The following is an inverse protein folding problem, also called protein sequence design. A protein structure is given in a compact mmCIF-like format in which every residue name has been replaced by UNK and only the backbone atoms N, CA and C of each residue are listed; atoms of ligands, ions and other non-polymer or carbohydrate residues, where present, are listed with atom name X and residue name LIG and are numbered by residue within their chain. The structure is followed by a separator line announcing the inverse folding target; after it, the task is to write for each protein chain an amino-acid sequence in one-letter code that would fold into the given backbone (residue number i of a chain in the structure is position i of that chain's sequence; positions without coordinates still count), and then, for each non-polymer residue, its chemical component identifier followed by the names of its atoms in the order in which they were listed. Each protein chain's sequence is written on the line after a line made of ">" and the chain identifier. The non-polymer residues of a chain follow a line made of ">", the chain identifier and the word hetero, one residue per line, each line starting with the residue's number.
data_IF_887849985109
#
_entry.id   IF_887849985109
#
_cell.length_a   1.000
_cell.length_b   1.000
_cell.length_c   1.000
_cell.angle_alpha   90.00
_cell.angle_beta   90.00
_cell.angle_gamma   90.00
#
_symmetry.space_group_name_H-M   'P 1'
#
loop_
_entity.id
_entity.type
_entity.pdbx_description
1 polymer ?
#
# COMPACT_ATOMS: atom_id res chain seq x y z
N UNK A 1 -6.57 -53.22 67.63
CA UNK A 1 -7.12 -54.76 67.61
C UNK A 1 -7.04 -54.55 65.19
N UNK A 2 -6.10 -56.00 64.84
CA UNK A 2 -6.80 -56.46 63.96
C UNK A 2 -6.09 -55.97 62.58
N UNK A 3 -4.71 -55.89 62.27
CA UNK A 3 -4.04 -56.92 61.36
C UNK A 3 -4.68 -57.74 60.32
N UNK A 4 -4.82 -57.62 58.74
CA UNK A 4 -4.35 -58.60 58.13
C UNK A 4 -4.06 -57.64 56.63
N UNK A 5 -2.47 -57.09 56.50
CA UNK A 5 -1.63 -58.24 55.44
C UNK A 5 -2.20 -58.85 54.56
N UNK A 6 -1.33 -58.49 53.36
CA UNK A 6 -1.23 -59.91 52.61
C UNK A 6 -1.20 -59.29 51.19
N UNK A 7 -0.63 -59.20 49.76
CA UNK A 7 0.89 -59.63 49.89
C UNK A 7 1.72 -58.78 48.31
N UNK A 8 2.70 -59.04 48.15
CA UNK A 8 3.54 -58.86 47.18
C UNK A 8 3.50 -59.19 45.92
N UNK A 9 3.68 -58.68 44.69
CA UNK A 9 4.67 -59.01 43.79
C UNK A 9 5.99 -57.98 42.99
N UNK A 10 6.96 -57.50 43.32
CA UNK A 10 7.79 -58.31 42.74
C UNK A 10 8.64 -58.07 41.07
N UNK A 11 9.15 -57.30 40.78
CA UNK A 11 10.13 -57.93 39.85
C UNK A 11 10.96 -56.45 39.70
N UNK A 12 12.32 -56.73 40.19
CA UNK A 12 13.78 -56.67 39.41
C UNK A 12 13.91 -56.16 38.52
N UNK A 13 14.95 -55.03 38.07
CA UNK A 13 16.10 -54.92 36.80
C UNK A 13 16.44 -53.39 37.39
N UNK A 14 17.59 -53.38 38.12
CA UNK A 14 19.18 -53.02 37.81
C UNK A 14 19.32 -52.26 36.37
N UNK A 15 20.07 -51.19 37.04
CA UNK A 15 20.65 -49.63 37.03
C UNK A 15 21.88 -49.98 35.94
N UNK A 16 22.11 -49.52 34.66
CA UNK A 16 23.30 -49.56 34.03
C UNK A 16 23.12 -48.36 33.18
N UNK A 17 24.57 -47.66 33.05
CA UNK A 17 24.64 -46.16 32.52
C UNK A 17 24.65 -46.04 31.18
N UNK A 18 25.39 -45.07 31.45
CA UNK A 18 26.15 -44.01 30.23
C UNK A 18 25.10 -43.47 28.86
N UNK A 19 25.29 -42.24 28.34
CA UNK A 19 26.16 -42.06 27.03
C UNK A 19 24.94 -41.50 26.11
N UNK A 20 24.94 -40.04 26.12
CA UNK A 20 25.62 -39.26 24.60
C UNK A 20 24.47 -39.40 23.49
N UNK A 21 24.29 -38.11 23.11
CA UNK A 21 23.42 -37.67 21.56
C UNK A 21 22.70 -36.96 21.38
N UNK A 22 21.97 -36.80 20.43
CA UNK A 22 20.74 -36.11 19.85
C UNK A 22 20.01 -36.68 19.08
N UNK A 23 19.05 -37.22 18.66
CA UNK A 23 18.10 -37.47 17.87
C UNK A 23 16.74 -36.99 18.04
N UNK A 24 16.91 -35.91 17.45
CA UNK A 24 15.65 -35.62 16.59
C UNK A 24 15.19 -35.42 15.34
N UNK A 25 14.95 -36.73 14.61
CA UNK A 25 14.40 -37.21 13.17
C UNK A 25 13.03 -37.76 13.13
N UNK A 26 12.34 -37.56 11.99
CA UNK A 26 12.52 -36.18 12.03
C UNK A 26 10.58 -36.14 11.37
N UNK A 27 10.02 -35.26 11.35
CA UNK A 27 8.72 -34.48 10.75
C UNK A 27 9.56 -34.19 9.48
N UNK A 28 8.54 -35.34 8.53
CA UNK A 28 9.03 -34.27 6.84
C UNK A 28 8.00 -33.17 6.79
N UNK A 29 8.38 -32.03 6.92
CA UNK A 29 8.26 -30.81 6.51
C UNK A 29 8.55 -30.79 4.74
N UNK A 30 7.26 -31.46 4.49
CA UNK A 30 7.28 -30.98 2.66
C UNK A 30 7.69 -29.64 2.89
N UNK A 31 8.75 -29.45 2.08
CA UNK A 31 8.80 -27.73 1.50
C UNK A 31 8.32 -28.30 -0.07
N UNK A 32 6.74 -27.77 -0.07
CA UNK A 32 6.53 -27.21 -1.28
C UNK A 32 7.64 -25.87 -1.48
N UNK A 33 8.61 -25.97 -1.88
CA UNK A 33 8.86 -25.09 -2.70
C UNK A 33 7.98 -25.03 -3.89
N UNK A 34 7.00 -23.22 -3.27
CA UNK A 34 6.52 -22.94 -4.46
C UNK A 34 7.54 -22.61 -5.28
N UNK A 35 7.39 -23.20 -6.78
CA UNK A 35 8.07 -21.99 -8.09
C UNK A 35 8.14 -20.61 -7.85
N UNK A 36 9.74 -20.09 -7.32
CA UNK A 36 9.59 -19.00 -7.55
C UNK A 36 9.59 -18.60 -9.14
N UNK A 37 8.63 -17.83 -8.96
CA UNK A 37 8.50 -17.49 -10.31
C UNK A 37 10.00 -15.99 -10.29
N UNK A 38 10.37 -16.37 -10.87
CA UNK A 38 11.45 -15.19 -11.70
C UNK A 38 11.16 -14.42 -12.22
N UNK A 39 9.91 -13.59 -11.48
CA UNK A 39 9.71 -12.26 -11.77
C UNK A 39 10.76 -10.92 -11.79
N UNK A 40 12.04 -10.93 -12.58
CA UNK A 40 12.51 -9.94 -13.07
C UNK A 40 11.91 -8.79 -12.60
N UNK A 41 12.57 -8.07 -11.24
CA UNK A 41 12.33 -7.12 -10.64
C UNK A 41 11.33 -5.86 -12.07
N UNK A 42 10.21 -6.03 -12.06
CA UNK A 42 9.87 -5.02 -12.98
C UNK A 42 10.69 -3.23 -12.54
N UNK A 43 11.06 -2.89 -13.72
CA UNK A 43 12.35 -1.69 -13.43
C UNK A 43 11.16 -0.48 -12.50
N UNK A 44 11.43 -0.22 -11.39
CA UNK A 44 10.51 0.73 -10.53
C UNK A 44 10.63 1.93 -11.33
N UNK A 45 9.98 2.59 -12.03
CA UNK A 45 9.99 4.00 -12.25
C UNK A 45 9.19 5.09 -11.37
N UNK A 46 10.36 6.00 -10.72
CA UNK A 46 10.04 6.94 -10.02
C UNK A 46 8.88 8.44 -10.83
N UNK A 47 8.12 8.08 -10.18
CA UNK A 47 6.10 9.50 -10.87
C UNK A 47 6.92 10.23 -9.95
N UNK A 48 6.95 11.26 -10.47
CA UNK A 48 6.09 13.04 -9.39
C UNK A 48 4.79 13.57 -10.30
N UNK A 49 4.33 13.36 -9.10
CA UNK A 49 2.77 13.85 -9.15
C UNK A 49 2.89 15.24 -8.57
N UNK A 50 2.62 16.09 -9.15
CA UNK A 50 2.04 17.17 -9.03
C UNK A 50 0.87 18.10 -9.02
N UNK A 51 -0.23 18.15 -8.34
CA UNK A 51 -1.24 18.21 -7.62
C UNK A 51 -1.55 20.28 -7.49
N UNK A 52 -2.03 20.84 -8.57
CA UNK A 52 -2.37 22.24 -8.43
C UNK A 52 -3.54 22.37 -8.07
N UNK A 53 -3.57 22.91 -6.94
CA UNK A 53 -5.40 23.27 -6.15
C UNK A 53 -5.47 24.83 -6.60
N UNK A 54 -6.69 25.18 -7.06
CA UNK A 54 -7.20 26.11 -7.75
C UNK A 54 -7.09 27.40 -7.06
N UNK A 55 -6.97 28.58 -7.65
CA UNK A 55 -7.10 30.31 -6.77
C UNK A 55 -8.21 30.06 -6.77
N UNK A 56 -9.30 29.65 -6.54
CA UNK A 56 -10.45 30.50 -6.00
C UNK A 56 -11.03 30.15 -4.60
N UNK A 57 -11.80 31.27 -3.95
CA UNK A 57 -12.12 31.32 -2.53
C UNK A 57 -12.81 29.84 -2.30
N UNK A 58 -12.07 29.43 -0.99
CA UNK A 58 -12.33 28.01 -0.53
C UNK A 58 -11.82 27.11 -1.57
N UNK A 59 -11.13 27.28 -2.56
CA UNK A 59 -10.37 25.79 -3.30
C UNK A 59 -9.84 24.97 -2.49
N UNK A 60 -9.09 25.16 -1.41
CA UNK A 60 -8.37 24.05 -0.62
C UNK A 60 -9.20 23.09 0.50
N UNK A 61 -8.48 21.72 0.77
CA UNK A 61 -9.49 21.00 1.56
C UNK A 61 -8.19 20.17 2.78
N UNK A 62 -8.83 19.87 3.46
CA UNK A 62 -7.99 18.53 4.78
C UNK A 62 -8.78 17.52 4.13
N UNK A 63 -9.61 17.05 3.57
CA UNK A 63 -10.01 15.60 2.95
C UNK A 63 -9.01 15.12 2.73
N UNK A 64 -9.54 13.79 2.32
CA UNK A 64 -8.58 12.60 1.92
C UNK A 64 -8.66 12.23 0.47
N UNK A 65 -7.21 12.72 -0.34
CA UNK A 65 -7.36 12.84 -2.18
C UNK A 65 -6.29 11.12 -1.87
N UNK A 66 -6.63 10.93 -3.31
CA UNK A 66 -6.02 9.33 -3.89
C UNK A 66 -6.18 9.65 -5.45
N UNK A 67 -5.18 9.15 -6.14
CA UNK A 67 -4.80 9.11 -6.86
C UNK A 67 -4.64 7.51 -7.70
N UNK A 68 -5.08 7.09 -9.09
CA UNK A 68 -4.69 6.17 -9.70
C UNK A 68 -3.94 6.48 -10.82
N UNK A 69 -3.34 5.95 -11.49
CA UNK A 69 -2.26 6.17 -12.53
C UNK A 69 -2.88 5.49 -13.49
N UNK A 70 -3.48 5.58 -14.80
CA UNK A 70 -3.98 4.70 -16.05
C UNK A 70 -2.48 4.20 -16.97
N UNK A 71 -2.13 3.37 -17.48
CA UNK A 71 -0.90 3.64 -18.56
C UNK A 71 -1.37 2.58 -19.47
N UNK A 72 -0.67 2.22 -20.56
CA UNK A 72 -0.71 1.47 -21.47
C UNK A 72 -0.35 0.02 -20.80
N UNK A 73 0.46 0.12 -20.12
CA UNK A 73 1.05 -1.58 -19.53
C UNK A 73 0.16 -1.43 -18.03
N UNK A 74 -0.84 -0.64 -17.66
CA UNK A 74 -1.56 -1.24 -16.42
C UNK A 74 -1.93 0.13 -15.50
N UNK A 75 -2.22 0.13 -14.47
CA UNK A 75 -2.62 0.88 -14.02
C UNK A 75 -1.92 1.07 -12.40
N UNK A 76 -1.69 1.72 -11.69
CA UNK A 76 -1.25 1.72 -10.52
C UNK A 76 -2.17 1.20 -9.46
N UNK A 77 -1.92 0.91 -7.94
CA UNK A 77 -2.86 1.13 -6.82
C UNK A 77 -3.55 2.19 -6.75
N UNK A 78 -4.35 2.60 -5.87
CA UNK A 78 -4.36 3.90 -5.34
C UNK A 78 -3.81 4.68 -4.34
N UNK A 79 -3.07 5.41 -4.12
CA UNK A 79 -2.55 5.81 -4.37
C UNK A 79 -2.57 7.74 -3.09
N UNK A 80 -2.98 7.15 -1.47
CA UNK A 80 -2.91 8.69 -0.70
C UNK A 80 -1.93 9.20 -0.71
N UNK A 81 -2.34 10.86 -0.98
CA UNK A 81 -1.38 12.09 -1.75
C UNK A 81 -1.43 12.35 -0.42
N UNK A 82 -0.63 12.42 0.36
CA UNK A 82 -0.22 13.09 1.80
C UNK A 82 1.67 13.22 2.11
N UNK A 83 2.28 14.24 2.73
CA UNK A 83 3.06 14.58 3.31
C UNK A 83 3.19 15.20 4.53
N UNK A 84 3.72 14.09 5.57
CA UNK A 84 3.52 14.30 7.15
C UNK A 84 4.03 15.50 7.62
N UNK A 85 3.14 16.62 7.87
CA UNK A 85 3.50 17.37 8.39
C UNK A 85 3.62 18.98 7.40
N UNK A 86 3.00 18.58 6.72
CA UNK A 86 2.64 19.60 5.80
C UNK A 86 0.92 20.11 5.42
N UNK A 87 0.61 21.31 5.24
CA UNK A 87 -0.95 21.05 4.86
C UNK A 87 -0.66 20.87 2.99
N UNK A 88 -1.46 20.28 2.89
CA UNK A 88 -1.68 20.22 0.95
C UNK A 88 -3.12 20.54 1.03
N UNK A 89 -2.90 20.76 -0.46
CA UNK A 89 -3.97 21.26 -1.17
C UNK A 89 -4.49 22.17 -1.21
N UNK A 90 -3.90 23.20 -0.53
CA UNK A 90 -4.27 24.36 0.16
C UNK A 90 -4.33 25.34 -0.91
N UNK A 91 -5.09 26.34 -0.68
CA UNK A 91 -5.60 27.29 -2.14
C UNK A 91 -4.45 27.91 -3.07
N UNK A 92 -4.45 27.66 -4.80
CA UNK A 92 -3.53 28.33 -5.23
C UNK A 92 -1.85 27.58 -5.12
N UNK A 93 -2.16 26.23 -4.17
CA UNK A 93 -0.62 25.78 -4.27
C UNK A 93 -0.54 24.88 -5.22
N UNK A 94 0.76 24.02 -4.80
CA UNK A 94 1.24 23.37 -5.93
C UNK A 94 2.06 21.90 -5.36
N UNK A 95 1.26 21.05 -4.73
CA UNK A 95 1.68 20.14 -3.64
C UNK A 95 2.69 18.70 -4.85
N UNK A 96 3.99 18.41 -4.37
CA UNK A 96 4.63 17.09 -4.94
C UNK A 96 4.66 16.26 -4.41
N UNK A 97 4.07 14.93 -4.97
CA UNK A 97 4.21 13.13 -4.37
C UNK A 97 5.13 12.67 -5.28
N UNK A 98 6.34 12.17 -5.14
CA UNK A 98 7.33 10.84 -5.11
C UNK A 98 6.37 9.46 -4.88
N UNK A 99 6.57 8.79 -5.73
CA UNK A 99 6.08 7.34 -6.08
C UNK A 99 6.30 6.61 -6.50
N UNK A 100 7.08 5.35 -6.17
CA UNK A 100 8.09 4.23 -6.72
C UNK A 100 6.82 3.59 -7.07
N UNK A 101 7.00 3.13 -8.19
CA UNK A 101 5.70 2.20 -9.10
C UNK A 101 6.17 1.41 -10.31
N UNK A 102 5.98 0.08 -10.46
CA UNK A 102 6.13 -0.20 -11.79
C UNK A 102 5.83 0.86 -13.39
N UNK A 103 6.69 0.31 -14.29
CA UNK A 103 6.26 0.86 -15.46
C UNK A 103 5.12 0.97 -16.17
N UNK A 104 3.90 1.86 -15.78
CA UNK A 104 2.73 2.20 -16.42
C UNK A 104 2.83 2.05 -18.13
N UNK A 105 3.92 2.11 -18.74
CA UNK A 105 3.73 2.67 -20.09
C UNK A 105 3.44 4.07 -20.57
N UNK A 106 2.79 4.20 -21.76
CA UNK A 106 2.51 5.11 -22.28
C UNK A 106 1.15 6.08 -20.74
N UNK A 107 1.24 7.17 -20.04
CA UNK A 107 0.09 7.55 -19.69
C UNK A 107 -1.13 8.02 -20.46
N UNK A 108 -2.72 7.51 -19.91
CA UNK A 108 -4.06 7.80 -20.70
C UNK A 108 -4.86 8.43 -19.60
N UNK A 109 -4.86 8.10 -18.39
CA UNK A 109 -5.60 8.80 -17.44
C UNK A 109 -4.96 8.94 -16.14
N UNK A 110 -5.34 9.49 -15.26
CA UNK A 110 -5.24 9.55 -13.95
C UNK A 110 -7.28 9.53 -13.11
N UNK A 111 -7.20 8.73 -12.61
CA UNK A 111 -8.47 8.88 -11.18
C UNK A 111 -8.02 9.21 -9.72
N UNK A 112 -8.85 10.38 -9.76
CA UNK A 112 -8.51 11.27 -8.63
C UNK A 112 -10.11 10.29 -7.70
N UNK A 113 -9.82 10.31 -6.62
CA UNK A 113 -10.85 9.28 -5.47
C UNK A 113 -10.99 10.68 -4.60
N UNK A 114 -11.78 11.39 -4.27
CA UNK A 114 -11.89 12.23 -3.64
C UNK A 114 -12.98 11.66 -1.92
N UNK A 115 -12.57 11.55 -1.50
CA UNK A 115 -13.38 11.22 0.30
C UNK A 115 -13.47 12.39 1.42
N UNK A 116 -14.59 12.77 1.74
CA UNK A 116 -14.69 14.03 2.77
C UNK A 116 -14.23 13.25 3.96
N UNK A 117 -13.49 13.77 4.73
CA UNK A 117 -13.01 13.15 6.50
C UNK A 117 -14.79 14.15 7.24
N UNK A 118 -15.57 13.28 7.94
CA UNK A 118 -16.43 13.24 8.91
C UNK A 118 -15.77 14.96 9.73
N UNK A 119 -17.14 15.77 9.84
CA UNK A 119 -16.92 16.74 10.72
C UNK A 119 -16.29 18.07 10.14
N UNK A 120 -16.24 18.44 8.71
CA UNK A 120 -15.59 19.33 8.24
C UNK A 120 -17.26 19.90 7.36
N UNK A 121 -17.45 21.64 7.86
CA UNK A 121 -18.25 21.94 6.99
C UNK A 121 -18.89 22.68 5.85
N UNK A 122 -17.23 22.62 5.49
CA UNK A 122 -16.35 22.88 3.94
C UNK A 122 -15.31 21.95 3.69
N UNK A 123 -15.77 21.50 2.82
CA UNK A 123 -14.80 19.87 2.10
C UNK A 123 -14.80 20.10 0.87
N UNK A 124 -15.57 21.34 0.08
CA UNK A 124 -14.93 20.94 -1.42
C UNK A 124 -13.60 21.31 -1.65
N UNK A 125 -13.53 20.82 -2.98
CA UNK A 125 -11.52 21.01 -3.43
C UNK A 125 -12.01 21.49 -4.85
N UNK A 126 -10.93 22.62 -5.38
CA UNK A 126 -10.99 22.82 -6.70
C UNK A 126 -9.72 22.14 -6.97
N UNK A 127 -10.02 21.15 -7.70
CA UNK A 127 -8.41 21.08 -8.39
C UNK A 127 -8.72 21.72 -10.07
N UNK A 128 -7.36 22.29 -9.99
CA UNK A 128 -6.73 23.03 -10.94
C UNK A 128 -6.37 22.05 -12.23
N UNK A 129 -4.94 21.25 -11.72
CA UNK A 129 -3.90 20.57 -12.93
C UNK A 129 -3.43 20.02 -11.85
N UNK A 130 -3.37 18.20 -12.81
CA UNK A 130 -2.44 17.42 -12.20
C UNK A 130 -1.42 17.05 -13.37
N UNK A 131 -0.15 16.86 -12.87
CA UNK A 131 1.08 17.16 -13.50
C UNK A 131 1.98 15.55 -13.63
N UNK A 132 2.20 15.03 -14.07
CA UNK A 132 2.95 13.75 -13.86
C UNK A 132 4.13 14.08 -14.69
N UNK A 133 5.30 13.52 -13.86
CA UNK A 133 6.32 13.51 -14.74
C UNK A 133 7.02 12.63 -14.48
N UNK A 134 8.39 11.59 -15.27
CA UNK A 134 8.99 10.33 -14.87
C UNK A 134 10.02 10.54 -15.82
N UNK A 135 11.36 10.26 -15.52
CA UNK A 135 12.63 10.07 -16.09
C UNK A 135 12.21 9.38 -17.35
N UNK A 136 13.04 10.12 -17.98
CA UNK A 136 12.81 9.18 -19.62
C UNK A 136 11.47 9.85 -20.86
N UNK A 137 10.84 10.33 -19.92
CA UNK A 137 9.02 10.61 -20.45
C UNK A 137 8.94 12.17 -20.82
N UNK A 138 8.27 12.43 -21.80
CA UNK A 138 7.42 13.82 -21.91
C UNK A 138 6.64 14.20 -20.64
N UNK A 139 6.32 14.54 -20.24
CA UNK A 139 5.39 15.83 -19.40
C UNK A 139 3.51 16.09 -19.35
N UNK A 140 2.97 14.59 -18.33
CA UNK A 140 1.65 14.60 -18.94
C UNK A 140 1.29 15.63 -17.79
N UNK A 141 0.07 16.04 -19.04
CA UNK A 141 -1.00 16.72 -17.90
C UNK A 141 -2.52 16.46 -18.26
N UNK A 142 -3.12 16.68 -16.68
CA UNK A 142 -4.80 16.18 -16.73
C UNK A 142 -5.27 17.28 -16.36
N UNK A 143 -5.38 18.53 -17.03
CA UNK A 143 -6.28 19.27 -16.43
C UNK A 143 -7.66 19.17 -16.21
N UNK A 144 -8.20 19.48 -15.27
CA UNK A 144 -9.56 19.42 -14.85
C UNK A 144 -10.56 20.61 -14.18
N UNK A 145 -9.85 21.74 -13.86
CA UNK A 145 -10.51 23.24 -13.12
C UNK A 145 -12.11 22.49 -12.95
N UNK A 146 -12.54 21.91 -12.39
CA UNK A 146 -13.67 21.92 -11.42
C UNK A 146 -13.21 21.46 -9.83
N UNK A 147 -14.82 21.79 -9.19
CA UNK A 147 -15.21 21.23 -7.54
C UNK A 147 -15.29 19.82 -7.74
N UNK A 148 -14.69 18.96 -6.41
CA UNK A 148 -15.39 18.08 -6.12
C UNK A 148 -15.80 18.54 -4.93
N UNK A 149 -17.43 18.38 -5.09
CA UNK A 149 -18.42 18.77 -3.76
C UNK A 149 -18.67 17.41 -3.47
N UNK A 150 -18.52 16.53 -3.31
CA UNK A 150 -19.19 15.46 -2.52
C UNK A 150 -17.78 13.80 -2.81
N UNK A 151 -17.77 13.20 -1.86
CA UNK A 151 -16.79 11.85 -1.96
C UNK A 151 -17.13 11.18 -3.19
N UNK A 152 -16.50 11.14 -4.33
CA UNK A 152 -16.14 10.40 -5.65
C UNK A 152 -15.20 10.29 -6.11
N UNK A 153 -15.19 9.60 -7.19
CA UNK A 153 -14.11 9.18 -8.07
C UNK A 153 -14.03 9.60 -9.24
N UNK A 154 -13.35 10.37 -10.10
CA UNK A 154 -13.58 10.78 -11.48
C UNK A 154 -12.02 10.46 -12.36
N UNK A 155 -12.57 9.89 -13.62
CA UNK A 155 -11.51 9.64 -14.61
C UNK A 155 -11.32 10.98 -15.49
N UNK A 156 -9.54 11.07 -15.30
CA UNK A 156 -9.43 12.73 -15.81
C UNK A 156 -8.31 12.06 -16.69
N UNK A 157 -8.72 12.34 -18.65
CA UNK A 157 -7.58 11.96 -19.45
C UNK A 157 -6.85 12.53 -19.52
N UNK A 158 -5.28 11.91 -19.85
CA UNK A 158 -4.36 12.75 -20.46
C UNK A 158 -4.94 14.10 -21.62
N UNK A 159 -4.84 15.24 -21.74
CA UNK A 159 -4.91 16.31 -22.61
C UNK A 159 -3.97 16.07 -23.93
#
# INVERSE_FOLDING_TARGET
>A
MRVRTVLTAVCTAAMLTAGLTAGVAGAASASASAAQLDVAPLASVNYVISITTGNLSGAGTNSKVEVRINGSQGSSPFLELNDPGRDEFERGDTNNFGRALADLGTLRSVDVRFTRRSGDEHFEWHLALIRIHRAGHELADFPYHQWFRQSQTVNIPVA
#
